data_IF_450572282099
#
_entry.id   IF_450572282099
#
_cell.length_a   1.000
_cell.length_b   1.000
_cell.length_c   1.000
_cell.angle_alpha   90.00
_cell.angle_beta   90.00
_cell.angle_gamma   90.00
#
_symmetry.space_group_name_H-M   'P 1'
#
loop_
_entity.id
_entity.type
_entity.pdbx_description
1 polymer ?
#
# COMPACT_ATOMS: atom_id res chain seq x y z
N UNK A 1 -19.17 4.79 0.86
CA UNK A 1 -17.92 5.42 1.99
C UNK A 1 -18.25 5.46 3.42
N UNK A 2 -17.54 4.64 4.35
CA UNK A 2 -17.67 5.01 5.22
C UNK A 2 -16.14 5.31 6.00
N UNK A 3 -16.52 6.37 7.28
CA UNK A 3 -15.15 6.53 8.08
C UNK A 3 -15.53 7.36 9.41
N UNK A 4 -14.81 7.69 10.12
CA UNK A 4 -14.35 7.88 11.55
C UNK A 4 -13.48 8.50 11.98
N UNK A 5 -12.92 9.90 11.78
CA UNK A 5 -12.27 10.35 12.70
C UNK A 5 -12.08 10.81 14.03
N UNK A 6 -11.33 10.80 14.98
CA UNK A 6 -11.55 11.19 16.28
C UNK A 6 -10.06 12.19 16.33
N UNK A 7 -10.17 13.03 16.74
CA UNK A 7 -9.27 14.15 17.06
C UNK A 7 -8.95 14.97 18.37
N UNK A 8 -7.99 14.37 19.68
CA UNK A 8 -7.75 15.13 20.76
C UNK A 8 -6.48 16.23 20.62
N UNK A 9 -6.70 17.63 20.50
CA UNK A 9 -5.43 18.50 20.53
C UNK A 9 -5.73 19.52 21.61
N UNK A 10 -4.91 20.27 22.41
CA UNK A 10 -4.95 21.76 22.75
C UNK A 10 -4.83 22.31 21.08
N UNK A 11 -5.78 23.68 21.13
CA UNK A 11 -5.90 24.38 20.53
C UNK A 11 -4.15 25.53 20.12
N UNK A 12 -3.69 25.60 19.28
CA UNK A 12 -2.18 25.83 19.46
C UNK A 12 -0.70 24.94 19.59
N UNK A 13 -1.38 23.85 20.09
CA UNK A 13 0.18 22.86 20.36
C UNK A 13 0.03 21.58 19.39
N UNK A 14 0.37 21.90 18.65
CA UNK A 14 0.97 20.43 17.83
C UNK A 14 1.26 19.42 18.35
N UNK A 15 1.74 19.23 19.63
CA UNK A 15 2.47 18.36 20.14
C UNK A 15 1.22 17.35 21.41
N UNK A 16 -0.25 17.92 21.43
CA UNK A 16 -0.78 17.24 21.79
C UNK A 16 -1.33 16.71 21.10
N UNK A 17 -1.55 16.50 19.50
CA UNK A 17 -2.39 16.03 18.96
C UNK A 17 -2.53 14.23 19.43
N UNK A 18 -3.24 13.81 19.18
CA UNK A 18 -3.85 12.42 19.07
C UNK A 18 -4.80 12.37 18.80
N UNK A 19 -4.94 10.86 17.79
CA UNK A 19 -5.86 10.90 16.92
C UNK A 19 -6.11 9.50 16.51
N UNK A 20 -7.49 9.21 15.80
CA UNK A 20 -7.41 7.35 14.88
C UNK A 20 -8.59 7.99 14.07
N UNK A 21 -8.05 7.51 12.39
CA UNK A 21 -8.45 8.24 11.12
C UNK A 21 -9.10 6.48 10.87
N UNK A 22 -10.47 5.82 10.34
CA UNK A 22 -10.57 4.88 9.60
C UNK A 22 -11.27 5.15 8.62
N UNK A 23 -11.11 4.61 7.51
CA UNK A 23 -12.08 5.40 6.24
C UNK A 23 -11.56 4.03 5.14
N UNK A 24 -13.00 3.48 4.85
CA UNK A 24 -12.92 2.51 3.74
C UNK A 24 -14.13 2.78 2.76
N UNK A 25 -13.29 2.98 1.18
CA UNK A 25 -13.98 3.27 0.19
C UNK A 25 -14.18 2.27 -0.60
N UNK A 26 -15.54 2.15 -1.22
CA UNK A 26 -15.95 1.28 -2.10
C UNK A 26 -16.57 1.95 -3.21
N UNK A 27 -16.19 1.23 -4.52
CA UNK A 27 -16.81 1.90 -5.78
C UNK A 27 -15.81 3.23 -6.00
N UNK A 28 -14.50 2.90 -5.67
CA UNK A 28 -13.75 4.04 -5.42
C UNK A 28 -13.34 4.55 -7.09
N UNK A 29 -13.85 5.87 -7.68
CA UNK A 29 -12.67 6.39 -9.08
C UNK A 29 -11.36 7.62 -8.89
N UNK A 30 -10.57 6.97 -8.75
CA UNK A 30 -9.53 7.63 -8.70
C UNK A 30 -9.23 8.67 -9.62
N UNK A 31 -9.17 9.64 -8.82
CA UNK A 31 -9.09 11.29 -9.91
C UNK A 31 -7.44 11.04 -10.62
N UNK A 32 -7.04 11.23 -11.50
CA UNK A 32 -5.46 11.60 -12.01
C UNK A 32 -4.56 12.26 -10.99
N UNK A 33 -5.33 13.45 -10.58
CA UNK A 33 -4.51 14.42 -9.76
C UNK A 33 -4.24 14.19 -8.57
N UNK A 34 -4.99 13.11 -8.31
CA UNK A 34 -5.33 12.80 -6.35
C UNK A 34 -3.14 11.92 -6.65
N UNK A 35 -2.98 11.85 -5.07
CA UNK A 35 -1.61 11.61 -4.62
C UNK A 35 -1.85 9.94 -4.78
N UNK A 36 -2.91 9.48 -4.86
CA UNK A 36 -3.20 7.62 -5.34
C UNK A 36 -3.05 7.82 -6.65
N UNK A 37 -3.77 8.51 -7.87
CA UNK A 37 -3.49 8.72 -9.15
C UNK A 37 -2.03 8.72 -9.59
N UNK A 38 -1.17 9.54 -9.02
CA UNK A 38 0.02 9.24 -9.17
C UNK A 38 1.03 8.24 -8.72
N UNK A 39 0.30 7.15 -8.54
CA UNK A 39 0.87 6.03 -7.42
C UNK A 39 0.60 5.16 -9.06
N UNK A 40 -0.77 5.16 -9.48
CA UNK A 40 -1.12 4.09 -10.55
C UNK A 40 -0.11 4.59 -11.70
N UNK A 41 -0.21 5.82 -11.77
CA UNK A 41 0.87 6.40 -12.97
C UNK A 41 1.90 5.70 -13.28
N UNK A 42 3.14 5.74 -11.66
CA UNK A 42 4.36 4.87 -12.20
C UNK A 42 4.28 3.58 -11.95
N UNK A 43 3.19 2.73 -11.65
CA UNK A 43 3.20 1.19 -12.21
C UNK A 43 2.48 1.40 -13.00
N UNK A 44 2.41 2.08 -14.34
CA UNK A 44 1.67 1.44 -15.64
C UNK A 44 1.02 0.65 -15.56
N UNK A 45 -0.09 0.96 -14.61
CA UNK A 45 -0.81 -0.70 -14.14
C UNK A 45 -2.77 -0.10 -15.48
N UNK A 46 -2.38 1.13 -16.08
CA UNK A 46 -3.90 1.49 -16.59
C UNK A 46 -3.34 2.18 -18.33
N UNK A 47 -4.23 1.21 -18.92
CA UNK A 47 -4.46 2.37 -19.89
C UNK A 47 -5.42 3.70 -19.60
N UNK A 48 -5.27 4.94 -20.82
CA UNK A 48 -6.21 6.58 -19.81
C UNK A 48 -7.51 5.84 -19.21
N UNK A 49 -8.61 4.64 -19.46
CA UNK A 49 -9.88 4.55 -19.21
C UNK A 49 -10.08 4.02 -18.07
N UNK A 50 -9.21 3.23 -17.97
CA UNK A 50 -9.35 2.10 -16.58
C UNK A 50 -8.90 2.52 -15.39
N UNK A 51 -9.90 2.94 -14.34
CA UNK A 51 -9.50 2.46 -12.39
C UNK A 51 -8.74 1.57 -12.01
N UNK A 52 -7.27 1.51 -11.83
CA UNK A 52 -7.12 0.05 -11.14
C UNK A 52 -7.26 -0.42 -9.79
N UNK A 53 -7.73 0.81 -8.98
CA UNK A 53 -8.25 0.24 -7.71
C UNK A 53 -9.71 0.80 -7.46
N UNK A 54 -10.12 0.13 -7.38
CA UNK A 54 -11.60 0.54 -6.49
C UNK A 54 -12.76 0.30 -5.20
N UNK A 55 -11.53 -0.14 -4.91
CA UNK A 55 -11.49 -0.53 -2.84
C UNK A 55 -10.27 0.15 -2.36
N UNK A 56 -10.76 1.09 -1.19
CA UNK A 56 -9.33 0.76 -0.19
C UNK A 56 -10.03 0.39 1.28
N UNK A 57 -8.77 0.47 2.09
CA UNK A 57 -9.18 0.19 3.43
C UNK A 57 -7.49 0.98 4.02
N UNK A 58 -8.59 2.22 4.73
CA UNK A 58 -7.50 3.02 5.58
C UNK A 58 -7.03 3.01 6.69
N UNK A 59 -6.41 2.46 7.48
CA UNK A 59 -6.59 2.48 9.40
C UNK A 59 -5.34 2.92 9.30
N UNK A 60 -5.47 4.42 10.59
CA UNK A 60 -4.10 5.05 10.69
C UNK A 60 -4.66 5.94 12.48
N UNK A 61 -3.25 6.29 13.33
CA UNK A 61 -3.62 7.06 14.06
C UNK A 61 -2.22 8.05 14.35
N UNK A 62 -2.48 8.73 14.96
CA UNK A 62 -2.10 10.13 14.90
C UNK A 62 -1.37 10.55 16.04
N UNK A 63 -0.03 10.61 16.24
CA UNK A 63 0.67 11.31 17.31
C UNK A 63 1.39 12.26 17.23
N UNK A 64 1.31 13.52 17.65
CA UNK A 64 2.09 14.95 17.40
C UNK A 64 1.91 15.31 15.96
N UNK A 65 2.78 15.06 15.00
CA UNK A 65 3.11 14.82 13.66
C UNK A 65 2.64 14.30 12.85
N UNK A 66 2.96 12.85 13.64
CA UNK A 66 2.99 11.71 13.15
C UNK A 66 1.69 10.84 12.20
N UNK A 67 1.15 11.21 11.36
CA UNK A 67 -0.20 9.71 11.14
C UNK A 67 0.98 8.94 11.04
N UNK A 68 0.52 7.82 11.63
CA UNK A 68 1.22 6.66 11.60
C UNK A 68 -0.33 5.20 11.05
N UNK A 69 0.09 4.88 9.35
CA UNK A 69 -0.59 4.16 8.83
C UNK A 69 -0.74 2.77 9.47
N UNK A 70 -1.30 2.43 10.45
CA UNK A 70 -1.48 0.96 10.44
C UNK A 70 -1.81 -0.23 9.38
N UNK A 71 -2.39 0.01 8.48
CA UNK A 71 -3.04 -0.98 6.90
C UNK A 71 -3.73 0.29 6.32
N UNK A 72 -3.20 0.07 5.22
CA UNK A 72 -3.39 0.53 3.82
C UNK A 72 -3.56 -0.91 2.71
N UNK A 73 -4.74 -0.78 2.03
CA UNK A 73 -5.39 -1.71 1.32
C UNK A 73 -6.00 -1.07 0.33
N UNK A 74 -5.12 -1.51 -0.70
CA UNK A 74 -5.90 -0.79 -2.11
C UNK A 74 -6.04 -2.18 -3.26
N UNK A 75 -7.30 -2.13 -3.48
CA UNK A 75 -7.68 -3.30 -4.76
C UNK A 75 -8.18 -3.04 -5.46
N UNK A 76 -8.60 -3.49 -6.59
CA UNK A 76 -9.04 -3.58 -7.60
C UNK A 76 -8.92 -4.84 -8.25
N UNK A 77 -9.57 -5.33 -9.87
CA UNK A 77 -10.21 -5.99 -10.61
C UNK A 77 -8.45 -6.70 -11.07
N UNK A 78 -7.63 -5.80 -11.30
CA UNK A 78 -6.39 -6.45 -12.41
C UNK A 78 -4.90 -6.45 -10.79
N UNK A 79 -5.57 -5.88 -9.85
CA UNK A 79 -4.47 -5.48 -8.76
C UNK A 79 -4.62 -5.70 -7.50
N UNK A 80 -3.60 -5.77 -6.09
CA UNK A 80 -4.07 -5.06 -5.38
C UNK A 80 -2.46 -4.94 -4.71
N UNK A 81 -2.63 -3.89 -3.16
CA UNK A 81 -1.53 -3.57 -2.65
C UNK A 81 -2.24 -3.32 -1.03
N UNK A 82 -1.08 -3.56 -0.02
CA UNK A 82 -1.42 -3.16 1.11
C UNK A 82 -0.08 -3.17 1.52
N UNK A 83 -0.39 -2.49 3.05
CA UNK A 83 1.05 -2.47 3.84
C UNK A 83 0.96 -1.75 4.54
N UNK A 84 1.99 -0.96 5.56
CA UNK A 84 1.80 -0.09 6.61
C UNK A 84 2.73 1.22 6.02
N UNK A 85 2.67 2.89 6.76
CA UNK A 85 3.61 3.61 6.59
C UNK A 85 3.52 4.46 7.66
N UNK A 86 3.77 6.06 7.04
CA UNK A 86 3.92 7.06 8.06
C UNK A 86 3.49 8.11 7.22
N UNK A 87 3.42 9.38 7.52
CA UNK A 87 3.54 10.83 7.31
C UNK A 87 3.35 11.80 8.35
N UNK A 88 4.12 12.70 7.62
CA UNK A 88 4.50 13.69 8.63
C UNK A 88 3.58 14.66 7.96
N UNK A 89 2.56 15.05 9.31
CA UNK A 89 1.51 16.10 9.05
C UNK A 89 2.06 17.21 9.31
N UNK A 90 3.04 17.73 9.48
CA UNK A 90 3.46 19.28 9.11
C UNK A 90 4.44 19.31 7.36
N UNK A 91 5.20 18.34 7.19
CA UNK A 91 5.68 18.58 6.29
C UNK A 91 4.93 17.90 5.11
N UNK A 92 4.26 17.15 5.36
CA UNK A 92 3.21 16.28 4.02
C UNK A 92 3.75 15.43 3.57
N UNK A 93 5.33 14.94 4.17
CA UNK A 93 6.32 14.07 3.30
C UNK A 93 5.58 12.23 3.89
N UNK A 94 5.40 11.78 2.74
CA UNK A 94 4.84 10.18 3.05
C UNK A 94 5.79 9.51 3.04
N UNK A 95 5.74 8.16 3.61
CA UNK A 95 6.95 7.20 3.68
C UNK A 95 6.25 6.02 3.83
N UNK A 96 5.61 5.37 2.61
CA UNK A 96 4.80 3.80 2.89
C UNK A 96 5.60 2.63 2.01
N UNK A 97 5.18 1.84 2.44
CA UNK A 97 6.10 0.41 1.74
C UNK A 97 4.03 -0.61 1.53
N UNK A 98 4.43 -1.01 0.41
CA UNK A 98 3.37 -1.24 0.09
C UNK A 98 3.72 -2.57 -0.82
N UNK A 99 3.25 -3.89 -1.02
CA UNK A 99 3.32 -5.21 -1.34
C UNK A 99 2.01 -5.46 -2.19
N UNK A 100 2.41 -5.48 -3.62
CA UNK A 100 1.24 -6.02 -4.84
C UNK A 100 0.63 -7.82 -3.92
N UNK A 101 -0.04 -7.99 -3.54
CA UNK A 101 -0.58 -9.24 -3.94
C UNK A 101 -1.74 -9.73 -5.16
N UNK A 102 -1.52 -11.23 -5.23
CA UNK A 102 -2.29 -11.49 -6.45
C UNK A 102 -4.55 -11.21 -5.73
N UNK A 103 -4.96 -11.41 -6.79
CA UNK A 103 -6.20 -11.60 -6.81
C UNK A 103 -6.79 -12.12 -5.69
N UNK A 104 -7.24 -11.13 -4.60
CA UNK A 104 -8.24 -11.83 -3.38
C UNK A 104 -9.04 -10.46 -2.79
N UNK A 105 -9.98 -10.66 -2.13
CA UNK A 105 -11.45 -9.74 -1.60
C UNK A 105 -10.24 -9.25 -0.12
N UNK A 106 -10.61 -8.37 0.11
CA UNK A 106 -9.91 -7.06 1.56
C UNK A 106 -10.16 -7.83 3.34
N UNK A 107 -10.65 -9.37 3.05
CA UNK A 107 -11.09 -9.63 4.43
C UNK A 107 -10.06 -11.02 5.11
N UNK A 108 -9.20 -11.50 4.19
CA UNK A 108 -8.11 -12.02 5.20
C UNK A 108 -6.73 -11.09 5.29
N UNK A 109 -6.24 -11.13 6.55
CA UNK A 109 -4.53 -11.00 6.77
C UNK A 109 -3.84 -11.98 6.24
N UNK A 110 -2.91 -12.23 5.25
CA UNK A 110 -2.83 -12.86 4.74
C UNK A 110 -1.00 -13.08 5.19
N UNK A 111 -0.54 -14.19 5.76
CA UNK A 111 0.91 -14.62 5.90
C UNK A 111 1.61 -14.50 4.49
N UNK A 112 2.79 -13.79 4.30
CA UNK A 112 3.62 -12.91 3.42
C UNK A 112 3.83 -14.51 2.38
N UNK A 113 3.62 -15.57 2.71
CA UNK A 113 4.35 -16.60 1.67
C UNK A 113 2.73 -17.16 1.49
N UNK A 114 1.91 -16.88 1.19
CA UNK A 114 0.73 -17.40 0.30
C UNK A 114 0.15 -16.31 -0.59
N UNK A 115 0.23 -15.12 -0.35
CA UNK A 115 0.07 -14.30 -1.41
C UNK A 115 1.34 -14.30 -2.49
N UNK A 116 2.57 -15.15 -2.05
CA UNK A 116 3.46 -15.65 -3.41
C UNK A 116 3.25 -16.61 -4.05
N UNK A 117 2.01 -17.41 -3.94
CA UNK A 117 1.94 -18.57 -4.26
C UNK A 117 0.85 -18.57 -5.69
N UNK A 118 0.08 -17.69 -5.68
CA UNK A 118 -1.60 -17.61 -5.54
C UNK A 118 -1.64 -16.71 -6.97
N UNK A 119 -0.03 -16.66 -8.02
CA UNK A 119 -0.39 -16.14 -9.53
C UNK A 119 -0.12 -14.48 -9.23
N UNK A 120 0.94 -14.34 -8.53
CA UNK A 120 2.02 -13.31 -9.05
C UNK A 120 2.90 -14.08 -9.28
N UNK A 121 3.52 -14.30 -10.65
CA UNK A 121 4.64 -14.81 -11.26
C UNK A 121 6.08 -14.04 -10.40
N UNK A 122 7.08 -14.58 -10.95
CA UNK A 122 8.59 -14.57 -9.82
C UNK A 122 8.88 -13.40 -9.52
N UNK A 123 8.25 -12.47 -10.28
CA UNK A 123 8.51 -11.22 -9.33
C UNK A 123 7.45 -10.46 -8.40
N UNK A 124 7.50 -10.75 -6.88
CA UNK A 124 6.73 -9.82 -6.26
C UNK A 124 7.46 -8.34 -5.66
N UNK A 125 6.30 -7.11 -6.51
CA UNK A 125 6.57 -6.09 -6.13
C UNK A 125 6.04 -5.59 -5.06
N UNK A 126 7.53 -5.11 -4.14
CA UNK A 126 7.08 -3.76 -3.38
C UNK A 126 7.48 -2.33 -4.02
N UNK A 127 6.40 -1.76 -3.21
CA UNK A 127 6.72 -0.25 -3.64
C UNK A 127 6.94 -0.12 -2.52
N UNK A 128 8.28 1.39 -3.07
CA UNK A 128 8.36 2.48 -1.33
C UNK A 128 7.72 3.59 -1.97
N UNK A 129 7.25 3.80 -1.34
CA UNK A 129 6.12 5.60 -1.50
C UNK A 129 6.92 6.60 -0.43
N UNK A 130 7.23 7.77 -0.97
CA UNK A 130 8.43 8.28 -0.64
C UNK A 130 8.28 9.92 -0.63
N UNK A 131 8.25 10.97 -0.49
CA UNK A 131 8.33 12.57 -0.54
C UNK A 131 7.30 13.10 -0.15
N UNK A 132 6.59 14.16 -0.79
CA UNK A 132 5.44 14.99 -0.78
C UNK A 132 3.96 14.32 -1.24
N UNK A 133 3.53 14.38 -0.25
CA UNK A 133 1.96 13.64 -0.53
C UNK A 133 1.41 14.10 -1.66
N UNK A 134 1.45 14.81 -2.40
CA UNK A 134 1.04 15.99 -3.58
C UNK A 134 1.79 15.32 -5.04
N UNK A 135 3.07 14.74 -4.46
CA UNK A 135 4.52 14.83 -5.43
C UNK A 135 5.33 13.54 -4.44
N UNK A 136 4.96 12.57 -4.68
CA UNK A 136 5.66 10.99 -4.71
C UNK A 136 6.07 10.26 -5.50
N UNK A 137 7.80 10.19 -5.38
CA UNK A 137 8.62 9.37 -5.66
C UNK A 137 7.94 7.92 -5.17
N UNK A 138 8.00 7.27 -6.48
CA UNK A 138 7.28 5.75 -6.03
C UNK A 138 8.68 4.03 -6.70
N UNK A 139 8.96 4.04 -5.68
CA UNK A 139 10.04 3.06 -6.50
C UNK A 139 9.91 1.61 -6.30
N UNK A 140 9.72 0.71 -7.84
CA UNK A 140 9.25 -0.69 -7.21
C UNK A 140 10.89 -1.23 -6.85
N UNK A 141 10.22 -2.31 -5.87
CA UNK A 141 11.82 -2.93 -5.81
C UNK A 141 10.81 -4.72 -5.78
N UNK A 142 11.88 -5.26 -6.25
CA UNK A 142 11.79 -6.85 -6.01
C UNK A 142 12.08 -7.15 -4.83
N UNK A 143 11.15 -8.47 -4.09
CA UNK A 143 11.66 -8.70 -3.07
C UNK A 143 12.69 -9.47 -2.73
N UNK A 144 13.52 -9.44 -1.75
CA UNK A 144 14.68 -9.62 -1.86
C UNK A 144 14.61 -11.38 -1.18
N UNK A 145 15.25 -12.69 -1.87
CA UNK A 145 14.76 -13.88 -1.27
C UNK A 145 14.54 -14.99 -2.02
N UNK A 146 13.31 -14.34 -3.38
CA UNK A 146 12.61 -15.55 -3.93
C UNK A 146 13.68 -16.34 -4.95
N UNK A 147 14.90 -15.36 -5.99
CA UNK A 147 15.45 -15.87 -6.66
C UNK A 147 16.34 -16.92 -6.22
N UNK A 148 16.58 -17.30 -4.59
CA UNK A 148 17.79 -18.12 -4.05
C UNK A 148 17.05 -19.25 -3.66
N UNK A 149 15.83 -18.92 -2.69
CA UNK A 149 14.93 -19.98 -2.37
C UNK A 149 14.43 -20.99 -3.17
N UNK A 150 13.79 -20.34 -4.60
CA UNK A 150 13.44 -21.20 -5.46
C UNK A 150 14.74 -21.98 -6.13
N UNK A 151 16.16 -21.84 -6.29
CA UNK A 151 17.10 -22.93 -6.98
C UNK A 151 17.21 -23.95 -5.73
N UNK A 152 16.86 -23.49 -4.27
CA UNK A 152 17.36 -24.54 -3.37
C UNK A 152 16.21 -25.69 -3.37
N UNK A 153 14.88 -25.50 -3.91
CA UNK A 153 13.45 -26.11 -4.33
C UNK A 153 13.56 -27.08 -5.60
N UNK A 154 14.66 -26.31 -6.47
CA UNK A 154 14.47 -26.96 -7.95
C UNK A 154 15.51 -27.59 -8.55
N UNK A 155 16.06 -27.98 -7.31
CA UNK A 155 17.05 -29.02 -7.51
C UNK A 155 16.95 -30.63 -7.96
N UNK A 156 15.79 -30.94 -9.17
CA UNK A 156 15.75 -32.38 -9.56
C UNK A 156 17.21 -33.32 -9.17
N UNK A 157 17.06 -34.21 -8.37
CA UNK A 157 18.07 -35.70 -8.14
C UNK A 157 18.30 -36.03 -9.68
N UNK A 158 20.10 -35.41 -9.66
CA UNK A 158 20.31 -36.26 -11.18
C UNK A 158 20.66 -37.56 -10.41
N UNK A 159 19.83 -38.35 -10.90
CA UNK A 159 19.84 -40.19 -10.72
C UNK A 159 21.11 -40.61 -11.75
N UNK A 160 22.31 -40.64 -11.35
CA UNK A 160 22.87 -41.53 -12.23
C UNK A 160 23.69 -42.58 -11.58
#
# INVERSE_FOLDING_TARGET
MDGSLSINARIGDSSSRIGTCKLAISDMQVGQLSPLGKLLQVLNLTEPKDFAFDQMFFDSYIRRNDLLVKKLDLSGQAVAFYGPGRMDLKTRNVDLVLIARGRRLATDDPSVLQSLTEGLGRAVVRLEVTGNLYDPKVTRKTLPGIGETLQILGTKPSTR
#
